data_IF_934251576355
#
_entry.id   IF_934251576355
#
_cell.length_a   1.000
_cell.length_b   1.000
_cell.length_c   1.000
_cell.angle_alpha   90.00
_cell.angle_beta   90.00
_cell.angle_gamma   90.00
#
_symmetry.space_group_name_H-M   'P 1'
#
loop_
_entity.id
_entity.type
_entity.pdbx_description
1 polymer ?
#
# COMPACT_ATOMS: atom_id res chain seq x y z
N UNK A 1 -10.89 -12.16 -41.73
CA UNK A 1 -9.41 -12.97 -41.66
C UNK A 1 -8.53 -12.54 -40.59
N UNK A 2 -8.37 -13.83 -39.41
CA UNK A 2 -7.45 -13.52 -38.37
C UNK A 2 -6.17 -14.17 -38.86
N UNK A 3 -4.97 -13.44 -38.62
CA UNK A 3 -3.73 -13.72 -39.23
C UNK A 3 -3.18 -14.60 -37.78
N UNK A 4 -2.70 -14.94 -37.67
CA UNK A 4 -2.03 -15.88 -36.30
C UNK A 4 -0.21 -15.33 -36.40
N UNK A 5 0.10 -14.05 -35.33
CA UNK A 5 1.57 -14.39 -35.53
C UNK A 5 2.44 -15.21 -34.24
N UNK A 6 2.94 -16.26 -34.70
CA UNK A 6 3.44 -17.85 -34.06
C UNK A 6 3.83 -17.48 -32.60
N UNK A 7 4.85 -16.77 -33.06
CA UNK A 7 5.72 -16.31 -31.41
C UNK A 7 5.77 -15.79 -29.99
N UNK A 8 4.18 -14.95 -30.14
CA UNK A 8 3.91 -13.91 -28.91
C UNK A 8 2.52 -13.96 -28.62
N UNK A 9 1.85 -15.26 -28.97
CA UNK A 9 0.19 -15.21 -28.80
C UNK A 9 -0.29 -14.08 -28.92
N UNK A 10 0.20 -13.64 -30.75
CA UNK A 10 -0.46 -12.32 -31.25
C UNK A 10 -1.50 -12.79 -32.38
N UNK A 11 -2.55 -12.35 -32.52
CA UNK A 11 -3.40 -12.51 -33.47
C UNK A 11 -4.12 -11.03 -34.64
N UNK A 12 -4.30 -11.02 -35.12
CA UNK A 12 -4.82 -9.44 -35.43
C UNK A 12 -6.45 -9.64 -36.04
N UNK A 13 -7.53 -9.30 -35.82
CA UNK A 13 -8.57 -9.13 -35.71
C UNK A 13 -9.10 -7.62 -36.34
N UNK A 14 -9.73 -7.68 -37.37
CA UNK A 14 -10.57 -5.78 -37.96
C UNK A 14 -9.01 -4.96 -37.31
N UNK A 15 -7.82 -5.10 -37.96
CA UNK A 15 -6.73 -4.05 -38.54
C UNK A 15 -6.18 -3.72 -36.34
N UNK A 16 -6.64 -4.36 -35.51
CA UNK A 16 -6.11 -4.41 -33.82
C UNK A 16 -5.38 -5.59 -33.49
N UNK A 17 -4.47 -5.95 -33.03
CA UNK A 17 -3.63 -6.70 -32.61
C UNK A 17 -4.02 -7.27 -31.34
N UNK A 18 -4.58 -8.40 -30.67
CA UNK A 18 -5.34 -9.19 -29.44
C UNK A 18 -4.18 -10.12 -28.79
N UNK A 19 -3.85 -9.98 -27.76
CA UNK A 19 -2.94 -10.91 -26.90
C UNK A 19 -3.95 -12.08 -26.80
N UNK A 20 -3.50 -13.81 -27.13
CA UNK A 20 -3.92 -14.33 -26.65
C UNK A 20 -3.31 -15.51 -26.25
N UNK A 21 -3.21 -16.16 -25.35
CA UNK A 21 -2.80 -17.64 -24.45
C UNK A 21 -3.79 -18.70 -23.59
N UNK A 22 -3.43 -19.42 -24.14
CA UNK A 22 -3.86 -20.85 -23.24
C UNK A 22 -3.61 -20.36 -21.70
N UNK A 23 -4.57 -20.56 -20.72
CA UNK A 23 -4.15 -20.90 -19.48
C UNK A 23 -3.50 -22.40 -19.17
N UNK A 24 -2.55 -22.80 -19.00
CA UNK A 24 -2.54 -24.10 -17.86
C UNK A 24 -3.53 -24.85 -17.46
N UNK A 25 -3.35 -25.93 -17.45
CA UNK A 25 -4.19 -27.08 -16.89
C UNK A 25 -4.67 -27.21 -15.29
N UNK A 26 -3.21 -26.57 -15.07
CA UNK A 26 -3.06 -27.01 -13.84
C UNK A 26 -3.21 -25.77 -12.90
N UNK A 27 -3.41 -24.24 -13.26
CA UNK A 27 -3.54 -23.54 -12.44
C UNK A 27 -5.49 -22.85 -13.44
N UNK A 28 -6.09 -23.50 -14.14
CA UNK A 28 -6.81 -23.15 -14.79
C UNK A 28 -8.27 -22.78 -13.99
N UNK A 29 -8.08 -23.61 -12.59
CA UNK A 29 -9.47 -23.32 -11.83
C UNK A 29 -9.72 -22.05 -11.21
N UNK A 30 -8.40 -21.52 -11.18
CA UNK A 30 -8.24 -19.94 -10.74
C UNK A 30 -8.58 -18.80 -11.73
N UNK A 31 -8.95 -19.73 -12.67
CA UNK A 31 -9.31 -18.47 -13.82
C UNK A 31 -10.99 -18.40 -14.53
N UNK A 32 -11.26 -19.85 -14.24
CA UNK A 32 -12.98 -19.48 -14.86
C UNK A 32 -12.88 -19.68 -16.21
N UNK A 33 -11.41 -19.74 -17.02
CA UNK A 33 -11.06 -19.85 -18.24
C UNK A 33 -10.11 -20.67 -19.40
N UNK A 34 -10.38 -21.28 -20.47
CA UNK A 34 -9.08 -22.24 -20.80
C UNK A 34 -8.51 -20.87 -21.51
N UNK A 35 -8.70 -19.93 -21.74
CA UNK A 35 -8.03 -18.95 -22.64
C UNK A 35 -7.95 -17.32 -22.65
N UNK A 36 -7.19 -16.41 -22.08
CA UNK A 36 -6.77 -15.32 -21.80
C UNK A 36 -6.64 -14.70 -23.06
N UNK A 37 -7.89 -13.96 -23.34
CA UNK A 37 -7.77 -13.12 -24.81
C UNK A 37 -8.03 -11.61 -24.17
N UNK A 38 -7.06 -10.60 -24.87
CA UNK A 38 -7.02 -9.26 -24.73
C UNK A 38 -6.94 -8.39 -25.97
N UNK A 39 -7.42 -7.19 -25.77
CA UNK A 39 -6.65 -6.30 -26.97
C UNK A 39 -6.00 -5.21 -26.64
N UNK A 40 -4.61 -5.25 -27.15
CA UNK A 40 -3.68 -4.44 -27.37
C UNK A 40 -4.46 -3.29 -27.78
N UNK A 41 -5.72 -2.48 -28.31
CA UNK A 41 -5.92 -1.47 -28.58
C UNK A 41 -4.54 -0.78 -29.28
N UNK A 42 -3.83 -1.46 -29.98
CA UNK A 42 -2.73 -0.94 -31.24
C UNK A 42 -2.83 -2.02 -32.93
N UNK A 43 -2.40 -1.12 -33.69
CA UNK A 43 -2.61 -1.54 -35.00
C UNK A 43 -0.94 -1.38 -35.61
N UNK A 44 -0.08 -1.45 -34.69
CA UNK A 44 1.25 -1.74 -34.84
C UNK A 44 1.94 -2.61 -34.11
N UNK A 45 2.42 -3.40 -35.37
CA UNK A 45 2.95 -4.45 -34.75
C UNK A 45 4.07 -4.56 -33.72
N UNK A 46 5.26 -3.84 -33.51
CA UNK A 46 6.08 -3.75 -33.26
C UNK A 46 5.65 -3.19 -31.54
N UNK A 47 4.56 -2.34 -31.72
CA UNK A 47 4.12 -2.14 -30.19
C UNK A 47 3.33 -3.40 -29.52
N UNK A 48 2.67 -3.81 -30.41
CA UNK A 48 2.03 -5.02 -30.16
C UNK A 48 2.96 -6.49 -29.32
N UNK A 49 3.74 -6.56 -29.78
CA UNK A 49 5.23 -7.52 -29.62
C UNK A 49 5.50 -7.10 -28.74
N UNK A 50 6.29 -5.70 -27.97
CA UNK A 50 6.48 -5.70 -26.65
C UNK A 50 5.28 -5.57 -25.68
N UNK A 51 4.09 -5.53 -25.87
CA UNK A 51 2.62 -5.64 -24.96
C UNK A 51 2.89 -6.86 -24.82
N UNK A 52 3.03 -7.53 -25.98
CA UNK A 52 2.32 -9.19 -25.42
C UNK A 52 3.55 -9.84 -24.90
N UNK A 53 5.00 -9.49 -25.12
CA UNK A 53 5.86 -9.70 -23.97
C UNK A 53 5.88 -9.63 -22.37
N UNK A 54 5.84 -8.34 -22.25
CA UNK A 54 5.38 -7.51 -20.65
C UNK A 54 4.21 -8.63 -20.26
N UNK A 55 2.77 -8.91 -21.43
CA UNK A 55 1.82 -9.59 -20.89
C UNK A 55 2.47 -11.22 -20.35
N UNK A 56 3.41 -11.76 -21.22
CA UNK A 56 3.51 -13.08 -20.91
C UNK A 56 4.36 -13.31 -19.59
N UNK A 57 4.76 -12.49 -19.41
CA UNK A 57 6.09 -12.46 -18.15
C UNK A 57 4.84 -12.22 -17.51
N UNK A 58 4.49 -11.26 -17.16
CA UNK A 58 3.48 -11.44 -15.98
C UNK A 58 2.57 -12.35 -15.69
N UNK A 59 2.38 -13.10 -16.79
CA UNK A 59 1.04 -14.03 -16.44
C UNK A 59 1.95 -15.39 -15.89
N UNK A 60 3.09 -15.86 -16.24
CA UNK A 60 4.11 -16.69 -15.69
C UNK A 60 4.33 -16.57 -14.49
N UNK A 61 4.70 -15.43 -13.86
CA UNK A 61 4.96 -14.98 -12.56
C UNK A 61 3.72 -15.35 -11.80
N UNK A 62 2.64 -14.83 -12.26
CA UNK A 62 0.92 -15.49 -11.56
C UNK A 62 1.16 -16.74 -11.62
N UNK A 63 1.13 -17.50 -12.82
CA UNK A 63 1.23 -19.28 -12.43
C UNK A 63 2.19 -19.36 -11.77
N UNK A 64 3.42 -19.24 -11.59
CA UNK A 64 4.29 -19.24 -10.92
C UNK A 64 3.98 -19.31 -9.63
N UNK A 65 2.97 -18.24 -8.96
CA UNK A 65 2.52 -17.75 -7.92
C UNK A 65 1.70 -18.77 -6.88
N UNK A 66 0.83 -19.22 -7.99
CA UNK A 66 -0.21 -20.20 -7.95
C UNK A 66 0.08 -21.38 -7.49
N UNK A 67 0.89 -22.36 -8.48
CA UNK A 67 1.44 -23.03 -8.27
C UNK A 67 2.55 -23.48 -6.66
N UNK A 68 3.44 -22.41 -6.59
CA UNK A 68 3.85 -22.50 -5.33
C UNK A 68 2.92 -22.14 -4.16
N UNK A 69 1.75 -21.39 -4.00
CA UNK A 69 0.60 -21.69 -3.22
C UNK A 69 -0.49 -22.94 -2.94
N UNK A 70 -0.42 -23.88 -3.96
CA UNK A 70 -0.44 -24.91 -3.92
C UNK A 70 0.67 -26.19 -3.61
N UNK A 71 1.59 -25.95 -3.27
CA UNK A 71 2.52 -27.03 -2.62
C UNK A 71 2.63 -26.39 -1.44
N UNK A 72 1.74 -25.80 -1.03
CA UNK A 72 2.09 -25.33 0.19
C UNK A 72 3.64 -24.06 0.58
N UNK A 73 4.76 -24.39 -0.51
CA UNK A 73 5.46 -23.66 -0.27
C UNK A 73 5.14 -22.07 -0.10
N UNK A 74 4.09 -21.37 -0.07
CA UNK A 74 3.95 -20.28 0.29
C UNK A 74 4.06 -19.34 1.82
N UNK A 75 3.24 -20.66 2.30
CA UNK A 75 3.33 -20.67 3.85
C UNK A 75 4.45 -20.76 4.26
N UNK A 76 5.18 -22.01 4.13
CA UNK A 76 6.22 -21.78 4.28
C UNK A 76 7.53 -21.05 4.15
N UNK A 77 7.47 -19.97 3.00
CA UNK A 77 8.10 -19.24 2.39
C UNK A 77 7.86 -18.15 3.29
N UNK A 78 6.45 -17.68 4.24
CA UNK A 78 6.05 -16.92 4.62
C UNK A 78 6.76 -16.72 6.13
N UNK A 79 6.85 -18.43 6.44
CA UNK A 79 7.37 -18.58 8.03
C UNK A 79 8.73 -18.21 8.04
N UNK A 80 9.41 -18.65 6.22
CA UNK A 80 11.07 -18.55 6.35
C UNK A 80 10.87 -16.76 6.41
N UNK A 81 10.26 -15.94 5.31
CA UNK A 81 10.53 -14.31 5.91
C UNK A 81 9.92 -13.81 6.94
N UNK A 82 9.03 -14.56 7.77
CA UNK A 82 8.57 -13.91 9.31
C UNK A 82 9.98 -14.31 10.32
N UNK A 83 11.27 -15.12 9.82
CA UNK A 83 12.05 -15.47 10.72
C UNK A 83 13.15 -15.07 10.12
N UNK A 84 13.74 -13.73 9.05
CA UNK A 84 14.65 -13.63 8.88
C UNK A 84 14.77 -11.92 8.65
N UNK A 85 13.51 -11.34 8.50
CA UNK A 85 13.25 -9.64 8.59
C UNK A 85 12.93 -9.61 9.48
N UNK A 86 14.08 -9.10 11.10
CA UNK A 86 13.82 -8.17 11.93
C UNK A 86 13.17 -7.14 11.34
N UNK A 87 11.87 -7.57 12.26
CA UNK A 87 10.74 -6.87 12.54
C UNK A 87 11.04 -5.12 12.57
N UNK A 88 10.42 -4.71 11.61
CA UNK A 88 10.93 -3.44 11.26
C UNK A 88 10.92 -2.56 13.45
N UNK A 89 11.45 -1.57 13.18
CA UNK A 89 11.39 -0.64 15.05
C UNK A 89 9.82 -0.71 15.55
N UNK A 90 9.39 -0.86 16.20
CA UNK A 90 7.92 -0.25 17.17
C UNK A 90 7.75 1.03 17.14
N UNK A 91 6.64 1.01 17.06
CA UNK A 91 6.18 2.65 16.86
C UNK A 91 6.60 3.62 17.81
N UNK A 92 6.85 3.00 19.64
CA UNK A 92 7.31 4.12 20.30
C UNK A 92 8.89 4.38 19.66
N UNK A 93 9.38 3.24 19.31
CA UNK A 93 10.96 3.69 19.02
C UNK A 93 11.36 3.90 17.90
N UNK A 94 10.31 4.21 17.32
CA UNK A 94 10.10 5.02 16.14
C UNK A 94 10.00 6.81 16.09
N UNK A 95 9.32 6.79 17.17
CA UNK A 95 8.60 7.91 17.68
C UNK A 95 10.16 8.54 18.26
N UNK A 96 10.95 7.78 18.80
CA UNK A 96 11.92 8.41 20.08
C UNK A 96 12.94 8.73 18.53
N UNK A 97 13.58 7.66 17.69
CA UNK A 97 14.48 7.95 16.82
C UNK A 97 13.85 9.36 15.66
N UNK A 98 12.72 9.47 15.81
CA UNK A 98 12.28 10.91 15.07
C UNK A 98 12.17 11.88 15.87
N UNK A 99 12.40 12.10 17.31
CA UNK A 99 12.23 13.07 17.78
C UNK A 99 13.94 13.29 18.14
N UNK A 100 14.73 12.42 17.84
CA UNK A 100 16.29 12.38 17.71
C UNK A 100 16.71 13.51 16.81
N UNK A 101 16.24 13.08 15.66
CA UNK A 101 16.71 13.59 14.60
C UNK A 101 16.34 14.87 13.80
N UNK A 102 14.68 15.05 14.13
CA UNK A 102 14.05 16.52 13.98
C UNK A 102 14.54 17.23 15.06
N UNK A 103 14.51 16.29 16.33
CA UNK A 103 13.90 17.65 17.19
C UNK A 103 15.39 18.54 17.73
N UNK A 104 16.62 18.76 17.52
CA UNK A 104 17.49 19.26 17.32
C UNK A 104 17.36 20.66 18.09
N UNK A 105 16.55 21.19 16.85
CA UNK A 105 16.09 22.89 16.97
C UNK A 105 14.84 23.00 17.45
N UNK A 106 13.92 22.01 18.25
CA UNK A 106 13.01 22.38 18.37
C UNK A 106 12.51 22.90 19.59
N UNK A 107 11.46 23.41 20.12
CA UNK A 107 11.14 23.72 21.41
C UNK A 107 10.14 22.56 22.20
N UNK A 108 10.06 22.40 23.13
CA UNK A 108 9.19 21.14 24.03
C UNK A 108 7.34 21.05 23.18
N UNK A 109 7.16 22.05 23.13
CA UNK A 109 5.69 22.30 22.52
C UNK A 109 5.77 20.68 20.77
N UNK A 110 7.11 20.88 20.22
CA UNK A 110 7.09 19.94 19.47
C UNK A 110 7.20 18.64 20.18
N UNK A 111 8.01 18.41 20.98
CA UNK A 111 7.84 17.00 21.73
C UNK A 111 7.02 16.40 21.82
N UNK A 112 5.69 17.21 22.92
CA UNK A 112 4.95 16.95 23.24
C UNK A 112 4.05 16.69 22.19
N UNK A 113 3.53 17.56 21.34
CA UNK A 113 2.65 17.57 20.21
C UNK A 113 2.56 16.12 18.97
N UNK A 114 3.95 15.41 19.41
CA UNK A 114 4.81 14.20 18.64
C UNK A 114 4.25 12.96 19.44
N UNK A 115 4.66 13.49 20.47
CA UNK A 115 4.43 11.75 21.61
C UNK A 115 2.85 12.03 21.67
N UNK A 116 2.16 13.00 22.29
CA UNK A 116 0.98 13.02 21.98
C UNK A 116 0.38 12.40 20.59
N UNK A 117 0.80 12.30 18.99
CA UNK A 117 -0.49 12.44 18.14
C UNK A 117 -0.01 10.55 18.15
N UNK A 118 1.28 10.44 18.78
CA UNK A 118 1.86 8.78 18.71
C UNK A 118 1.19 7.88 19.61
N UNK A 119 0.98 8.62 20.88
CA UNK A 119 0.19 7.89 21.95
C UNK A 119 -1.43 8.15 21.15
N UNK A 120 -2.07 8.51 20.81
CA UNK A 120 -3.20 8.29 20.11
C UNK A 120 -3.37 7.37 19.71
N UNK A 121 -2.17 6.94 18.59
CA UNK A 121 -2.45 5.71 17.53
C UNK A 121 -1.91 4.65 18.16
N UNK A 122 -1.25 4.73 19.37
CA UNK A 122 -0.71 3.36 20.34
C UNK A 122 -1.85 2.62 20.94
N UNK A 123 -2.78 4.18 21.78
CA UNK A 123 -4.17 3.51 22.14
C UNK A 123 -5.22 2.94 21.49
N UNK A 124 -4.96 3.12 20.37
CA UNK A 124 -6.33 2.83 19.27
C UNK A 124 -6.07 1.48 18.98
N UNK A 125 -4.53 1.18 18.69
CA UNK A 125 -4.14 -0.20 17.77
C UNK A 125 -2.82 -0.80 18.19
N UNK A 126 -2.58 -0.54 20.16
CA UNK A 126 -1.39 -0.90 19.98
C UNK A 126 -0.02 -0.25 19.74
N UNK A 127 0.97 -0.73 20.27
CA UNK A 127 2.30 -0.57 19.86
C UNK A 127 2.84 -1.94 19.17
N UNK A 128 2.96 -1.60 17.99
CA UNK A 128 3.05 -2.54 16.98
C UNK A 128 4.64 -2.04 15.99
N UNK A 129 5.51 -2.65 15.49
CA UNK A 129 6.33 -2.65 14.39
C UNK A 129 5.29 -1.85 13.23
N UNK A 130 6.00 -1.32 12.88
CA UNK A 130 5.77 0.35 11.77
C UNK A 130 5.74 -0.62 10.50
N UNK A 131 6.37 -1.72 10.14
CA UNK A 131 5.77 -2.48 8.75
C UNK A 131 4.49 -3.25 8.99
N UNK A 132 4.07 -3.32 10.26
CA UNK A 132 2.97 -4.32 10.51
C UNK A 132 1.33 -3.22 10.20
N UNK A 133 1.54 -1.90 10.57
CA UNK A 133 -0.24 -1.25 10.44
C UNK A 133 -0.47 -1.38 8.59
N UNK A 134 -1.41 -1.25 8.26
CA UNK A 134 -2.01 -1.26 6.95
C UNK A 134 -3.11 -0.19 6.48
N UNK A 135 -3.29 0.29 5.59
CA UNK A 135 -4.43 1.37 5.30
C UNK A 135 -5.58 1.07 6.31
N UNK A 136 -5.92 0.01 6.29
CA UNK A 136 -6.98 -0.19 7.11
C UNK A 136 -6.86 0.26 8.24
N UNK A 137 -5.88 0.02 9.20
CA UNK A 137 -5.60 0.56 10.69
C UNK A 137 -5.16 1.85 10.17
N UNK A 138 -4.94 2.40 9.69
CA UNK A 138 -5.26 4.10 8.83
C UNK A 138 -6.46 4.45 9.51
N UNK A 139 -7.39 3.89 8.07
CA UNK A 139 -9.03 4.06 8.07
C UNK A 139 -9.30 3.87 10.38
N UNK A 140 -8.95 3.08 10.36
CA UNK A 140 -9.94 2.68 12.22
C UNK A 140 -8.85 3.67 13.12
N UNK A 141 -7.92 4.09 12.83
CA UNK A 141 -7.54 5.31 13.87
C UNK A 141 -8.29 6.62 13.28
N UNK A 142 -8.40 6.68 12.37
CA UNK A 142 -9.07 8.44 12.37
C UNK A 142 -10.35 8.35 12.07
N UNK A 143 -11.27 7.10 12.47
CA UNK A 143 -12.47 7.04 12.99
C UNK A 143 -12.53 6.86 14.76
N UNK A 144 -11.35 6.82 15.21
CA UNK A 144 -11.47 6.48 16.95
C UNK A 144 -10.88 8.37 16.78
N UNK A 145 -10.05 8.90 16.37
CA UNK A 145 -9.77 10.59 16.49
C UNK A 145 -11.29 10.79 16.49
N UNK A 146 -11.52 11.06 15.41
CA UNK A 146 -13.67 11.17 15.64
C UNK A 146 -14.63 11.18 16.56
N UNK A 147 -14.15 9.52 17.09
CA UNK A 147 -15.37 9.39 18.08
C UNK A 147 -14.19 9.97 19.34
N UNK A 148 -13.20 10.27 19.82
CA UNK A 148 -13.19 11.50 20.76
C UNK A 148 -12.80 13.05 20.67
N UNK A 149 -14.12 12.78 19.51
CA UNK A 149 -14.46 14.41 19.54
C UNK A 149 -13.47 15.05 18.84
N UNK A 150 -12.76 14.99 17.85
CA UNK A 150 -10.98 15.64 17.92
C UNK A 150 -12.00 16.59 16.99
N UNK A 151 -11.28 18.21 16.56
CA UNK A 151 -11.72 18.39 15.66
C UNK A 151 -10.81 18.34 14.18
N UNK A 152 -11.70 18.64 13.03
CA UNK A 152 -11.15 17.83 11.41
C UNK A 152 -9.67 18.88 11.55
N UNK A 153 -9.26 19.87 12.02
CA UNK A 153 -7.64 20.32 12.06
C UNK A 153 -7.44 19.58 12.79
N UNK A 154 -7.51 19.15 14.23
CA UNK A 154 -6.81 18.29 15.11
C UNK A 154 -6.42 17.04 14.78
N UNK A 155 -7.49 16.28 13.87
CA UNK A 155 -6.99 15.01 13.29
C UNK A 155 -5.94 14.95 12.02
N UNK A 156 -6.37 16.22 11.13
CA UNK A 156 -5.14 16.86 10.07
C UNK A 156 -4.13 16.56 10.81
N UNK A 157 -3.58 17.56 11.54
CA UNK A 157 -2.19 17.84 12.44
C UNK A 157 -1.79 16.50 13.13
N UNK A 158 -2.59 15.28 13.52
CA UNK A 158 -2.26 14.05 14.24
C UNK A 158 -1.72 13.51 12.83
N UNK A 159 -2.47 13.36 12.12
CA UNK A 159 -2.10 12.28 10.79
C UNK A 159 -1.09 13.23 10.26
N UNK A 160 -0.30 14.55 9.97
CA UNK A 160 0.62 15.17 9.38
C UNK A 160 1.85 14.53 10.14
N UNK A 161 1.50 14.63 12.04
CA UNK A 161 2.80 13.80 12.06
C UNK A 161 2.93 11.87 12.34
N UNK A 162 2.15 11.86 12.35
CA UNK A 162 2.03 10.21 11.96
C UNK A 162 2.66 9.52 10.44
N UNK A 163 2.33 10.37 9.70
CA UNK A 163 2.65 10.09 8.51
C UNK A 163 4.39 10.72 8.26
N UNK A 164 5.03 11.54 8.99
CA UNK A 164 6.18 12.37 9.17
C UNK A 164 6.78 11.14 9.70
N UNK A 165 6.86 10.73 11.18
CA UNK A 165 7.26 9.82 11.91
C UNK A 165 7.42 8.38 11.01
N UNK A 166 6.38 7.76 10.22
CA UNK A 166 6.49 6.05 9.00
C UNK A 166 7.20 6.57 8.58
N UNK A 167 6.93 7.95 7.37
CA UNK A 167 7.72 7.88 6.43
C UNK A 167 9.87 8.13 6.41
N UNK A 168 10.01 8.62 7.61
CA UNK A 168 11.62 8.31 8.46
C UNK A 168 11.57 7.16 8.39
N UNK A 169 11.23 6.49 9.40
CA UNK A 169 11.23 4.88 9.66
C UNK A 169 11.57 4.50 8.61
N UNK A 170 10.26 4.15 7.62
CA UNK A 170 10.23 3.72 6.79
C UNK A 170 11.48 3.74 5.87
N UNK A 171 12.24 5.02 5.58
CA UNK A 171 13.14 5.50 4.84
C UNK A 171 14.76 4.80 5.76
N UNK A 172 14.81 5.37 6.58
CA UNK A 172 16.23 5.31 7.68
C UNK A 172 16.36 3.68 7.71
N UNK A 173 15.12 2.48 8.04
CA UNK A 173 14.98 1.07 7.87
C UNK A 173 15.33 0.49 6.89
N UNK A 174 14.83 1.11 5.30
CA UNK A 174 14.79 0.65 4.02
C UNK A 174 14.02 -0.47 3.68
N UNK A 175 12.91 -0.36 4.39
CA UNK A 175 11.68 -0.90 4.60
C UNK A 175 11.02 -0.16 3.08
N UNK A 176 10.67 -1.45 2.43
CA UNK A 176 9.99 -0.90 1.06
C UNK A 176 8.17 -0.84 0.88
N UNK A 177 7.94 -1.03 2.16
CA UNK A 177 6.24 -0.90 2.24
C UNK A 177 5.59 0.70 2.30
N UNK A 178 4.59 0.75 1.25
CA UNK A 178 3.93 2.08 1.22
C UNK A 178 3.53 2.56 2.65
N UNK A 179 3.99 3.95 3.20
CA UNK A 179 2.99 4.51 4.24
C UNK A 179 1.92 4.27 4.06
N UNK A 180 0.93 3.53 4.85
CA UNK A 180 0.28 3.02 5.19
C UNK A 180 -1.32 4.65 5.52
N UNK A 181 -0.70 5.49 6.26
CA UNK A 181 -1.44 7.04 6.41
C UNK A 181 -1.58 7.90 5.19
N UNK A 182 -0.69 7.91 4.30
CA UNK A 182 -0.19 8.80 3.11
C UNK A 182 -1.51 8.78 2.65
N UNK A 183 -2.64 8.19 1.75
CA UNK A 183 -3.56 8.12 1.16
C UNK A 183 -4.83 7.81 2.11
N UNK A 184 -4.88 8.29 3.38
CA UNK A 184 -6.19 8.03 4.44
C UNK A 184 -6.92 9.34 3.78
N UNK A 185 -8.10 9.68 3.48
CA UNK A 185 -9.08 10.18 3.28
C UNK A 185 -9.60 10.74 5.07
N UNK A 186 -9.48 12.01 5.16
CA UNK A 186 -9.58 12.92 6.03
C UNK A 186 -10.76 13.96 6.24
N UNK A 187 -12.09 13.58 6.48
CA UNK A 187 -13.14 14.45 6.02
C UNK A 187 -13.31 15.94 6.31
N UNK A 188 -13.45 16.80 5.72
CA UNK A 188 -13.87 17.93 6.44
C UNK A 188 -14.87 18.72 7.19
N UNK A 189 -14.86 18.24 8.73
CA UNK A 189 -16.31 18.30 9.21
C UNK A 189 -16.55 19.93 9.58
N UNK A 190 -17.56 20.77 9.36
CA UNK A 190 -17.51 22.25 10.28
C UNK A 190 -18.01 22.45 11.73
N UNK A 191 -16.65 22.50 11.89
CA UNK A 191 -16.30 21.99 13.75
C UNK A 191 -15.82 23.82 13.72
N UNK A 192 -16.48 24.70 13.42
CA UNK A 192 -16.41 26.03 13.64
C UNK A 192 -16.93 26.35 15.18
N UNK A 193 -16.51 25.79 16.14
CA UNK A 193 -17.11 26.63 17.36
C UNK A 193 -16.95 28.17 16.97
N UNK A 194 -18.14 28.59 17.16
CA UNK A 194 -18.34 30.52 16.68
C UNK A 194 -17.37 30.66 18.13
N UNK A 195 -16.40 31.60 18.13
CA UNK A 195 -16.05 32.31 19.62
C UNK A 195 -17.23 33.33 19.75
N UNK A 196 -17.52 33.15 20.76
CA UNK A 196 -19.00 33.94 21.39
C UNK A 196 -17.71 35.60 21.64
N UNK A 197 -18.07 36.67 21.12
CA UNK A 197 -17.52 37.68 21.95
C UNK A 197 -17.75 37.79 23.36
N UNK A 198 -16.62 38.93 23.87
CA UNK A 198 -16.28 38.80 25.03
C UNK A 198 -17.28 40.21 25.46
N UNK A 199 -18.06 39.84 26.37
CA UNK A 199 -19.02 40.64 27.03
C UNK A 199 -18.41 42.10 27.45
N UNK A 200 -17.97 43.51 26.35
CA UNK A 200 -17.65 44.28 27.24
C UNK A 200 -18.46 44.77 28.61
#
# INVERSE_FOLDING_TARGET
MVDTFGTHYLYRKRGIFYFSRHVPVDVRAHYGCNRIIRSLRTKSHSRAVKTAIVWSEHLEQAWATIRLQHLGLVQSLAVVRSTDVAAGPKLSDALEAYLELKGADKGELFFTANRRAVSYLIDALGDRPVDQYTSTDAARFRDALFAKDLSSSSVKRTFSVIRAVFQLTLTEHGIQTPNPFKGTYLPSRNDVRKRQPIPI
#
